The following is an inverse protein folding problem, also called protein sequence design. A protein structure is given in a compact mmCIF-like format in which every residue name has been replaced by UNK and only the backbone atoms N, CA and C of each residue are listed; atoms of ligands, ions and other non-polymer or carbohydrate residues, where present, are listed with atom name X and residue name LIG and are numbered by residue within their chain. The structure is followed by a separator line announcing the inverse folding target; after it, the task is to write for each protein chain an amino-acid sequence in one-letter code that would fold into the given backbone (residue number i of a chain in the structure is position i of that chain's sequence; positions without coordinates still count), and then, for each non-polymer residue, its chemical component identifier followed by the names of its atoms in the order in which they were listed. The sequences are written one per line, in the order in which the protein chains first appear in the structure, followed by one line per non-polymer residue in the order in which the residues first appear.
data_IF_868022216141
#
_entry.id   IF_868022216141
#
_cell.length_a   1.000
_cell.length_b   1.000
_cell.length_c   1.000
_cell.angle_alpha   90.00
_cell.angle_beta   90.00
_cell.angle_gamma   90.00
#
_symmetry.space_group_name_H-M   'P 1'
#
loop_
_entity.id
_entity.type
_entity.pdbx_description
1 polymer ?
#
# COMPACT_ATOMS: atom_id res chain seq x y z
N UNK A 1 25.08 23.40 -34.22
CA UNK A 1 24.93 23.55 -32.60
C UNK A 1 24.22 22.49 -32.22
N UNK A 2 24.56 21.41 -31.49
CA UNK A 2 24.06 20.11 -31.60
C UNK A 2 22.84 19.32 -30.15
N UNK A 3 22.43 18.47 -30.45
CA UNK A 3 21.75 17.45 -29.77
C UNK A 3 21.15 17.60 -28.55
N UNK A 4 20.52 18.96 -27.83
CA UNK A 4 20.50 19.02 -26.60
C UNK A 4 18.45 19.20 -26.38
N UNK A 5 17.76 19.20 -27.24
CA UNK A 5 16.26 19.70 -27.73
C UNK A 5 15.78 18.33 -27.64
N UNK A 6 16.33 16.75 -27.85
CA UNK A 6 15.48 15.94 -27.83
C UNK A 6 15.54 14.54 -26.53
N UNK A 7 15.75 15.38 -25.46
CA UNK A 7 15.65 14.76 -24.36
C UNK A 7 14.44 15.16 -23.45
N UNK A 8 13.79 15.93 -24.26
CA UNK A 8 12.40 17.32 -23.43
C UNK A 8 11.18 16.20 -23.74
N UNK A 9 10.93 15.26 -24.76
CA UNK A 9 10.04 14.80 -24.94
C UNK A 9 10.20 13.09 -24.99
N UNK A 10 10.06 13.45 -23.57
CA UNK A 10 10.07 12.62 -22.68
C UNK A 10 9.07 12.08 -22.16
N UNK A 11 7.95 11.35 -23.06
CA UNK A 11 6.33 11.34 -22.78
C UNK A 11 6.20 9.61 -21.76
N UNK A 12 7.98 9.55 -21.33
CA UNK A 12 7.74 8.45 -20.11
C UNK A 12 8.02 9.15 -19.10
N UNK A 13 7.39 10.03 -18.61
CA UNK A 13 7.17 11.31 -17.35
C UNK A 13 5.60 11.45 -16.88
N UNK A 14 4.66 11.55 -18.34
CA UNK A 14 3.38 11.46 -18.07
C UNK A 14 2.48 10.64 -17.90
N UNK A 15 2.77 10.04 -17.29
CA UNK A 15 1.57 8.62 -17.10
C UNK A 15 0.20 9.25 -16.50
N UNK A 16 -0.21 8.98 -17.53
CA UNK A 16 -1.97 9.78 -17.52
C UNK A 16 -2.79 9.25 -16.72
N UNK A 17 -2.58 9.41 -15.19
CA UNK A 17 -3.32 8.73 -14.46
C UNK A 17 -4.37 9.36 -13.62
N UNK A 18 -5.47 8.83 -13.78
CA UNK A 18 -6.45 9.50 -12.95
C UNK A 18 -6.58 9.58 -11.58
N UNK A 19 -5.81 8.72 -11.21
CA UNK A 19 -5.19 8.63 -10.03
C UNK A 19 -4.13 9.44 -9.45
N UNK A 20 -4.46 10.93 -9.14
CA UNK A 20 -3.39 12.06 -8.71
C UNK A 20 -2.60 12.50 -7.53
N UNK A 21 -1.46 11.52 -7.35
CA UNK A 21 -0.92 12.24 -6.21
C UNK A 21 -1.09 13.09 -5.26
N UNK A 22 -1.13 12.80 -3.60
CA UNK A 22 -1.52 14.16 -2.95
C UNK A 22 -0.33 14.16 -1.56
N UNK A 23 -0.39 15.37 -1.31
CA UNK A 23 0.37 15.42 0.16
C UNK A 23 -0.44 14.63 1.52
N UNK A 24 -1.89 14.93 1.34
CA UNK A 24 -3.21 14.71 2.09
C UNK A 24 -3.26 13.50 2.10
N UNK A 25 -3.79 12.96 3.29
CA UNK A 25 -4.27 11.07 3.60
C UNK A 25 -5.71 11.48 2.22
N UNK A 26 -5.78 10.42 2.00
CA UNK A 26 -7.19 10.22 1.28
C UNK A 26 -7.98 8.88 1.43
N UNK A 27 -9.35 8.77 1.64
CA UNK A 27 -10.36 7.86 1.71
C UNK A 27 -11.30 7.52 0.45
N UNK A 28 -10.36 6.59 -0.36
CA UNK A 28 -10.57 6.22 -1.92
C UNK A 28 -11.12 4.42 -1.64
N UNK A 29 -12.23 4.53 -2.41
CA UNK A 29 -12.27 2.60 -2.41
C UNK A 29 -10.86 1.92 -2.85
N UNK A 30 -9.86 2.24 -3.93
CA UNK A 30 -9.01 1.66 -3.77
C UNK A 30 -7.73 1.76 -2.53
N UNK A 31 -7.96 3.12 -1.46
CA UNK A 31 -6.71 2.94 -0.70
C UNK A 31 -7.57 1.99 0.57
N UNK A 32 -8.86 1.47 0.76
CA UNK A 32 -9.42 0.48 1.45
C UNK A 32 -9.12 -0.60 1.29
N UNK A 33 -9.37 -1.17 -0.48
CA UNK A 33 -8.55 -2.14 -0.74
C UNK A 33 -6.89 -2.59 -0.73
N UNK A 34 -6.25 -1.08 -0.88
CA UNK A 34 -4.48 -1.39 -0.43
C UNK A 34 -4.85 -1.73 0.86
N UNK A 35 -5.56 -1.23 1.76
CA UNK A 35 -5.54 -1.73 3.08
C UNK A 35 -5.75 -3.25 3.22
N UNK A 36 -6.78 -3.13 2.92
CA UNK A 36 -7.24 -4.69 3.22
C UNK A 36 -6.15 -5.87 2.43
N UNK A 37 -5.51 -5.44 1.18
CA UNK A 37 -4.34 -6.65 0.46
C UNK A 37 -3.23 -6.61 1.22
N UNK A 38 -2.48 -5.45 2.15
CA UNK A 38 -1.79 -4.83 2.74
C UNK A 38 -2.12 -5.89 4.79
N UNK A 39 -2.93 -6.27 4.94
CA UNK A 39 -3.42 -6.80 6.00
C UNK A 39 -3.37 -8.29 5.54
N UNK A 40 -3.91 -8.70 4.40
CA UNK A 40 -3.69 -9.76 4.40
C UNK A 40 -2.29 -10.47 3.86
N UNK A 41 -1.58 -9.65 3.23
CA UNK A 41 -0.10 -9.87 3.18
C UNK A 41 0.53 -9.80 4.49
N UNK A 42 0.52 -9.06 5.38
CA UNK A 42 0.88 -9.12 6.89
C UNK A 42 0.57 -10.32 7.53
N UNK A 43 -0.90 -10.89 7.53
CA UNK A 43 -1.55 -12.20 7.80
C UNK A 43 -0.40 -13.33 7.47
N UNK A 44 -0.11 -13.74 5.98
CA UNK A 44 0.57 -14.61 5.45
C UNK A 44 1.96 -14.51 6.19
N UNK A 45 2.74 -13.23 6.26
CA UNK A 45 4.32 -13.08 6.98
C UNK A 45 4.35 -13.49 8.06
N UNK A 46 3.71 -13.38 9.05
CA UNK A 46 3.82 -13.09 10.17
C UNK A 46 2.85 -14.91 10.85
N UNK A 47 2.30 -15.53 10.19
CA UNK A 47 2.23 -16.72 10.25
C UNK A 47 1.16 -17.01 11.05
N UNK A 48 0.55 -18.30 11.29
CA UNK A 48 -0.42 -18.71 12.59
C UNK A 48 -0.17 -19.01 14.01
N UNK A 49 1.02 -18.61 14.09
CA UNK A 49 1.77 -18.63 15.77
C UNK A 49 0.97 -17.27 16.29
N UNK A 50 0.80 -16.42 15.61
CA UNK A 50 0.46 -14.69 16.33
C UNK A 50 -0.85 -14.82 16.34
N UNK A 51 -1.75 -13.96 17.02
CA UNK A 51 -3.32 -13.83 16.54
C UNK A 51 -3.44 -12.07 16.36
N UNK A 52 -3.30 -11.22 15.16
CA UNK A 52 -3.10 -10.33 14.99
C UNK A 52 -5.21 -9.88 14.56
N UNK A 53 -5.25 -8.63 15.48
CA UNK A 53 -6.26 -7.45 15.24
C UNK A 53 -5.92 -6.70 14.82
N UNK A 54 -6.18 -6.24 13.38
CA UNK A 54 -6.27 -5.03 12.39
C UNK A 54 -7.90 -4.57 12.48
N UNK A 55 -7.55 -3.05 12.73
CA UNK A 55 -8.61 -2.15 12.72
C UNK A 55 -9.14 -1.96 11.45
N UNK A 56 -10.54 -1.37 11.24
CA UNK A 56 -11.28 -1.30 10.46
C UNK A 56 -11.19 -0.39 9.19
N UNK A 57 -10.15 0.71 9.67
CA UNK A 57 -9.54 1.59 8.68
C UNK A 57 -7.92 2.07 9.27
N UNK A 58 -7.04 1.93 8.47
CA UNK A 58 -5.70 2.44 8.56
C UNK A 58 -5.48 4.02 9.27
N UNK A 59 -4.80 4.21 9.37
CA UNK A 59 -3.98 6.21 10.41
C UNK A 59 -4.43 6.84 9.20
N UNK A 60 -3.62 6.25 8.31
CA UNK A 60 -3.87 7.50 6.97
C UNK A 60 -3.31 6.45 5.75
N UNK A 61 -3.75 7.09 4.57
CA UNK A 61 -3.71 6.66 3.74
C UNK A 61 -3.28 7.47 2.43
N UNK A 62 -2.10 7.51 1.87
CA UNK A 62 -1.80 8.25 0.53
C UNK A 62 -2.04 7.30 -0.73
N UNK A 63 -2.65 8.57 -1.99
CA UNK A 63 -1.99 8.01 -3.30
C UNK A 63 -1.03 8.98 -3.55
N UNK A 64 0.21 7.93 -4.70
CA UNK A 64 1.76 8.38 -4.71
C UNK A 64 0.87 9.09 -6.26
N UNK A 65 -0.47 8.67 -6.45
CA UNK A 65 -0.36 8.92 -7.68
C UNK A 65 0.20 7.24 -9.11
N UNK A 66 0.08 7.55 -10.49
CA UNK A 66 0.38 6.14 -11.03
C UNK A 66 -0.37 4.41 -9.79
N UNK A 67 -1.58 4.96 -9.49
CA UNK A 67 -1.95 3.81 -8.57
C UNK A 67 -0.81 3.25 -7.63
N UNK A 68 -0.27 4.25 -6.87
CA UNK A 68 0.71 3.72 -5.96
C UNK A 68 -0.02 4.44 -4.67
N UNK A 69 0.27 3.13 -3.57
CA UNK A 69 -0.21 3.88 -2.45
C UNK A 69 0.56 3.45 -1.01
N UNK A 70 0.50 4.41 -0.32
CA UNK A 70 0.99 4.22 0.80
C UNK A 70 0.55 4.33 1.66
N UNK A 71 0.27 3.11 2.59
CA UNK A 71 -0.79 2.93 4.06
C UNK A 71 0.00 2.48 5.28
N UNK A 72 -0.37 3.48 6.02
CA UNK A 72 0.04 3.76 7.52
C UNK A 72 -0.96 3.85 8.93
N UNK A 73 -0.92 2.17 9.24
CA UNK A 73 -1.80 1.85 10.05
C UNK A 73 -1.86 1.08 11.38
N UNK A 74 -1.73 0.78 12.49
CA UNK A 74 -1.62 -0.20 13.50
C UNK A 74 -1.99 -1.29 13.26
N UNK A 75 -1.61 -2.29 14.30
CA UNK A 75 -2.28 -3.77 14.39
C UNK A 75 -1.96 -4.26 15.80
N UNK A 76 -2.98 -5.10 16.70
CA UNK A 76 -2.57 -5.82 17.66
C UNK A 76 -2.45 -6.75 17.44
N UNK A 77 -1.01 -6.94 18.26
CA UNK A 77 -0.60 -8.44 18.10
C UNK A 77 -0.65 -9.23 19.32
N UNK A 78 -1.06 -10.26 19.38
CA UNK A 78 -1.29 -10.99 20.82
C UNK A 78 -0.33 -12.42 20.52
N UNK A 79 0.78 -12.32 21.44
CA UNK A 79 1.76 -13.79 21.47
C UNK A 79 1.25 -14.44 21.93
N UNK A 80 1.80 -15.87 22.20
CA UNK A 80 1.18 -17.38 22.58
C UNK A 80 1.81 -17.34 24.09
N UNK A 81 2.42 -15.95 24.79
CA UNK A 81 2.83 -15.81 26.38
C UNK A 81 2.09 -14.87 26.83
N UNK A 82 0.37 -14.36 26.36
CA UNK A 82 -0.71 -13.40 26.54
C UNK A 82 -0.70 -11.90 26.34
N UNK A 83 0.85 -11.90 25.87
CA UNK A 83 0.94 -10.32 25.57
C UNK A 83 0.60 -9.98 24.84
N UNK A 84 -0.62 -8.70 24.71
CA UNK A 84 -0.82 -7.71 23.45
C UNK A 84 -0.11 -7.01 22.97
N UNK A 85 0.91 -6.64 22.24
CA UNK A 85 1.54 -5.14 21.52
C UNK A 85 1.01 -4.23 20.66
N UNK A 86 0.48 -3.78 20.58
CA UNK A 86 0.04 -2.27 19.64
C UNK A 86 1.15 -2.14 18.55
N UNK A 87 1.20 -2.48 17.67
CA UNK A 87 2.50 -2.07 16.02
C UNK A 87 2.33 -1.16 15.41
N UNK A 88 2.76 0.03 14.59
CA UNK A 88 2.47 0.51 13.52
C UNK A 88 3.46 0.13 12.58
N UNK A 89 2.28 0.49 11.62
CA UNK A 89 2.96 -0.16 10.41
C UNK A 89 3.11 0.71 8.68
N UNK A 90 4.05 0.78 8.18
CA UNK A 90 3.62 1.27 7.04
C UNK A 90 4.04 -0.12 5.53
N UNK A 91 2.94 -0.12 4.94
CA UNK A 91 3.17 -1.06 3.19
C UNK A 91 2.79 0.07 2.20
N UNK A 92 3.89 0.07 1.54
CA UNK A 92 3.92 0.58 0.15
C UNK A 92 3.33 -0.65 -0.80
N UNK A 93 1.94 -0.56 -1.34
CA UNK A 93 1.60 -1.30 -2.36
C UNK A 93 1.37 -0.43 -3.98
N UNK A 94 1.08 -1.02 -4.86
CA UNK A 94 1.00 -0.67 -6.02
C UNK A 94 0.10 -1.39 -6.80
N UNK A 95 -1.23 -0.94 -7.75
CA UNK A 95 -1.70 -1.93 -8.33
C UNK A 95 -1.45 -1.60 -9.57
N UNK A 96 -2.03 -2.99 -10.46
CA UNK A 96 -0.83 -2.96 -11.62
C UNK A 96 -1.71 -2.60 -12.99
N UNK A 97 -3.27 -2.93 -12.69
CA UNK A 97 -4.53 -2.60 -13.86
C UNK A 97 -4.75 -1.50 -13.89
N UNK A 98 -4.29 0.21 -13.10
CA UNK A 98 -4.40 1.08 -13.62
C UNK A 98 -6.01 1.48 -13.12
N UNK A 99 -6.62 1.96 -14.52
CA UNK A 99 -8.11 2.42 -13.93
C UNK A 99 -8.85 1.61 -14.23
N UNK A 100 -8.81 -0.14 -13.98
CA UNK A 100 -9.60 -1.21 -14.26
C UNK A 100 -9.91 -1.31 -12.56
N UNK A 101 -10.68 -1.08 -12.43
CA UNK A 101 -11.84 -1.08 -10.96
C UNK A 101 -12.21 -2.56 -11.09
N UNK A 102 -12.19 -3.47 -12.01
CA UNK A 102 -12.39 -4.67 -11.56
C UNK A 102 -12.09 -5.91 -10.53
N UNK A 103 -11.06 -5.11 -11.36
CA UNK A 103 -9.75 -6.57 -10.84
C UNK A 103 -8.83 -5.89 -9.59
N UNK A 104 -9.78 -4.76 -8.93
CA UNK A 104 -9.06 -4.51 -7.95
C UNK A 104 -9.22 -5.13 -6.63
N UNK A 105 -10.43 -6.29 -7.11
CA UNK A 105 -10.63 -7.28 -5.65
C UNK A 105 -9.50 -8.15 -5.51
N UNK A 106 -9.18 -8.75 -6.64
CA UNK A 106 -7.33 -9.78 -6.96
C UNK A 106 -6.03 -9.47 -6.43
N UNK A 107 -6.03 -10.00 -5.24
CA UNK A 107 -4.16 -9.40 -5.07
C UNK A 107 -3.71 -9.85 -6.01
N UNK A 108 -3.81 -10.99 -7.06
CA UNK A 108 -2.49 -10.91 -8.16
C UNK A 108 -2.33 -9.44 -8.64
N UNK A 109 -3.41 -8.73 -8.59
CA UNK A 109 -3.36 -7.40 -9.35
C UNK A 109 -2.64 -6.07 -8.58
N UNK A 110 -2.34 -6.87 -7.33
CA UNK A 110 -1.26 -6.17 -6.65
C UNK A 110 0.05 -6.49 -6.67
N UNK A 111 0.84 -5.64 -6.34
CA UNK A 111 2.43 -5.74 -5.63
C UNK A 111 2.84 -5.63 -4.60
N UNK A 112 3.16 -5.36 -3.18
CA UNK A 112 3.54 -5.32 -2.22
C UNK A 112 5.09 -4.95 -2.46
N UNK A 113 5.16 -3.29 -2.65
CA UNK A 113 6.93 -2.67 -2.72
C UNK A 113 7.21 -2.42 -1.81
N UNK A 114 6.56 -2.69 -0.43
CA UNK A 114 7.76 -2.73 0.94
C UNK A 114 6.59 -2.61 2.82
N UNK A 115 7.29 -3.30 3.38
CA UNK A 115 6.96 -3.22 4.41
C UNK A 115 7.59 -2.85 5.46
N UNK A 116 7.27 -1.74 6.35
CA UNK A 116 8.32 -1.58 7.52
C UNK A 116 7.37 -1.52 9.30
N UNK A 117 7.95 -1.52 9.77
CA UNK A 117 7.64 -1.07 11.39
C UNK A 117 7.09 -2.72 11.93
N UNK A 118 7.49 -3.75 11.40
CA UNK A 118 6.95 -4.99 11.71
C UNK A 118 8.16 -6.03 12.06
N UNK A 119 9.30 -5.65 11.34
CA UNK A 119 10.86 -6.26 11.81
C UNK A 119 11.22 -6.71 12.98
N UNK A 120 10.29 -6.31 14.50
CA UNK A 120 10.44 -6.72 15.12
C UNK A 120 9.70 -7.63 16.15
N UNK A 121 8.93 -8.75 15.50
CA UNK A 121 7.83 -9.12 16.01
C UNK A 121 8.47 -11.08 15.62
#
# INVERSE_FOLDING_TARGET
MPFVYKVVQSDLFLVDSKDQGGQSPISTPLTKLAFMHCNSYIKSKLGPDVSINFPEKPLNAWSLGNYQYIINAEIDITSTTANTTTKKYVCRINYKNGDNDEGSLDFANWSIEGLSGLDSI
#
